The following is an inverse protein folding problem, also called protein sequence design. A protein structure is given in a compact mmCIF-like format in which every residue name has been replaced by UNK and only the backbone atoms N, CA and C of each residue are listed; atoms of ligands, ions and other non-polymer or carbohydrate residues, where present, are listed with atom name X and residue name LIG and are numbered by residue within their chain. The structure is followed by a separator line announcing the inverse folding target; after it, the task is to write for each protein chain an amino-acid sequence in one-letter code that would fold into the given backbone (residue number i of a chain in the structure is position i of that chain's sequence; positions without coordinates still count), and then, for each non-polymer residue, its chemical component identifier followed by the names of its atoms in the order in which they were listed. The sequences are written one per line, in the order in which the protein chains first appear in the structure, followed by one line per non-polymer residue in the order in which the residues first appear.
data_IF_875558841604
#
_entry.id   IF_875558841604
#
_cell.length_a   1.000
_cell.length_b   1.000
_cell.length_c   1.000
_cell.angle_alpha   90.00
_cell.angle_beta   90.00
_cell.angle_gamma   90.00
#
_symmetry.space_group_name_H-M   'P 1'
#
loop_
_entity.id
_entity.type
_entity.pdbx_description
1 polymer ?
#
# COMPACT_ATOMS: atom_id res chain seq x y z
N UNK A 1 17.64 -6.70 5.59
CA UNK A 1 16.51 -6.04 4.40
C UNK A 1 15.27 -5.32 5.83
N UNK A 2 15.03 -4.56 5.53
CA UNK A 2 13.84 -4.25 6.55
C UNK A 2 12.86 -4.10 5.71
N UNK A 3 11.77 -4.55 6.49
CA UNK A 3 10.55 -4.85 6.32
C UNK A 3 9.12 -3.76 6.71
N UNK A 4 8.56 -2.94 5.89
CA UNK A 4 8.10 -2.10 6.53
C UNK A 4 6.73 -2.78 5.79
N UNK A 5 5.50 -2.06 6.72
CA UNK A 5 4.40 -2.44 6.63
C UNK A 5 3.52 -1.11 6.46
N UNK A 6 2.76 -0.15 5.26
CA UNK A 6 2.71 0.91 5.23
C UNK A 6 0.92 0.82 4.89
N UNK A 7 0.07 1.19 5.49
CA UNK A 7 -1.32 0.87 5.42
C UNK A 7 -1.96 2.48 5.52
N UNK A 8 -3.10 2.64 4.92
CA UNK A 8 -4.04 4.15 5.04
C UNK A 8 -4.71 4.23 6.72
N UNK A 9 -5.57 3.03 6.32
CA UNK A 9 -6.04 2.92 7.76
C UNK A 9 -5.90 1.67 8.45
N UNK A 10 -6.02 1.20 9.55
CA UNK A 10 -6.04 -0.09 10.35
C UNK A 10 -6.56 -0.02 11.49
N UNK A 11 -6.74 -1.29 12.00
CA UNK A 11 -7.19 -0.92 13.45
C UNK A 11 -6.20 -1.43 14.45
N UNK A 12 -6.45 -1.07 15.41
CA UNK A 12 -5.39 -0.97 17.00
C UNK A 12 -4.89 -2.40 16.81
N UNK A 13 -5.51 -3.35 17.22
CA UNK A 13 -5.34 -4.60 17.71
C UNK A 13 -4.17 -5.03 16.12
N UNK A 14 -5.28 -5.38 14.85
CA UNK A 14 -4.07 -5.44 13.65
C UNK A 14 -2.74 -5.01 13.41
N UNK A 15 -2.47 -3.66 13.88
CA UNK A 15 -1.18 -2.85 13.96
C UNK A 15 -1.10 -3.06 15.30
N UNK A 16 -1.02 -3.68 16.14
CA UNK A 16 -0.16 -4.49 17.37
C UNK A 16 0.36 -5.87 16.88
N UNK A 17 -0.32 -6.65 16.24
CA UNK A 17 0.04 -8.16 15.62
C UNK A 17 1.09 -8.05 15.10
N UNK A 18 1.02 -7.25 13.91
CA UNK A 18 2.02 -6.92 12.84
C UNK A 18 3.20 -6.19 13.49
N UNK A 19 3.68 -5.46 14.12
CA UNK A 19 4.26 -4.85 14.91
C UNK A 19 5.38 -6.11 15.42
N UNK A 20 4.83 -7.25 15.77
CA UNK A 20 5.59 -8.09 16.06
C UNK A 20 5.98 -8.95 15.16
N UNK A 21 6.17 -8.55 13.64
CA UNK A 21 6.38 -9.80 12.47
C UNK A 21 7.12 -8.60 11.31
N UNK A 22 7.07 -6.99 11.60
CA UNK A 22 7.53 -5.91 11.15
C UNK A 22 8.37 -4.88 11.62
N UNK A 23 9.51 -4.56 10.74
CA UNK A 23 10.47 -3.33 11.73
C UNK A 23 10.09 -2.64 11.81
N UNK A 24 9.15 -2.05 11.18
CA UNK A 24 7.85 -0.47 11.08
C UNK A 24 6.76 -0.84 10.59
N UNK A 25 5.59 -0.89 11.59
CA UNK A 25 4.27 -0.19 10.63
C UNK A 25 3.75 1.16 10.87
N UNK A 26 3.53 1.69 9.64
CA UNK A 26 2.88 3.28 9.47
C UNK A 26 1.61 2.95 9.28
N UNK A 27 0.61 3.71 9.72
CA UNK A 27 -0.24 4.02 9.59
C UNK A 27 -0.96 5.45 9.36
N UNK A 28 -1.89 6.09 8.34
CA UNK A 28 -2.33 7.33 8.47
C UNK A 28 -3.13 7.14 9.79
N UNK A 29 -4.07 6.45 9.64
CA UNK A 29 -5.48 6.75 10.87
C UNK A 29 -5.29 4.74 11.65
N UNK A 30 -5.17 4.89 12.55
CA UNK A 30 -5.38 3.76 13.69
C UNK A 30 -6.31 3.86 14.69
N UNK A 31 -7.52 3.06 14.37
CA UNK A 31 -8.92 3.28 14.89
C UNK A 31 -9.17 2.50 16.16
N UNK A 32 -9.72 2.71 17.25
CA UNK A 32 -9.41 2.15 18.56
C UNK A 32 -10.84 1.81 18.92
N UNK A 33 -11.74 1.80 17.82
CA UNK A 33 -13.43 1.14 18.15
C UNK A 33 -13.76 0.04 18.03
N UNK A 34 -14.23 -0.95 18.96
CA UNK A 34 -15.15 -2.43 18.68
C UNK A 34 -15.38 -2.77 17.30
N UNK A 35 -15.56 -2.15 16.41
CA UNK A 35 -16.43 -2.68 15.03
C UNK A 35 -15.48 -1.58 13.85
N UNK A 36 -14.37 -2.52 13.20
CA UNK A 36 -13.58 -1.57 12.06
C UNK A 36 -14.18 -2.02 11.08
N UNK A 37 -14.45 -0.86 10.07
CA UNK A 37 -14.74 -1.35 8.63
C UNK A 37 -13.92 -0.40 7.77
N UNK A 38 -12.70 -0.94 6.60
CA UNK A 38 -11.90 -0.40 6.28
C UNK A 38 -12.38 0.77 5.10
N UNK A 39 -13.65 0.82 4.54
CA UNK A 39 -14.66 1.39 3.58
C UNK A 39 -14.72 2.79 4.58
N UNK A 40 -15.44 2.58 5.60
CA UNK A 40 -15.58 3.75 6.49
C UNK A 40 -14.17 5.34 6.44
N UNK A 41 -13.26 4.77 6.36
CA UNK A 41 -12.16 6.12 6.02
C UNK A 41 -12.44 6.49 4.53
N UNK A 42 -13.32 5.79 3.36
CA UNK A 42 -12.91 6.61 2.09
C UNK A 42 -14.27 6.97 1.75
N UNK A 43 -14.57 8.15 1.15
CA UNK A 43 -15.89 8.69 0.39
C UNK A 43 -15.93 7.92 -0.27
N UNK A 44 -15.14 7.18 -1.40
CA UNK A 44 -15.86 6.30 -2.45
C UNK A 44 -14.78 4.92 -2.13
N UNK A 45 -15.36 4.07 -1.47
CA UNK A 45 -15.11 2.54 -1.39
C UNK A 45 -15.25 2.22 -2.98
N UNK A 46 -14.24 1.58 -3.96
CA UNK A 46 -14.36 1.25 -5.04
C UNK A 46 -13.34 -0.13 -4.91
N UNK A 47 -14.69 -0.90 -5.00
CA UNK A 47 -13.95 -2.55 -5.33
C UNK A 47 -13.84 -2.68 -6.69
N UNK A 48 -12.40 -3.11 -6.51
CA UNK A 48 -11.85 -3.15 -8.26
C UNK A 48 -11.70 -4.61 -8.21
N UNK A 49 -11.98 -4.94 -9.60
CA UNK A 49 -12.35 -5.83 -10.23
C UNK A 49 -11.26 -6.51 -10.66
N UNK A 50 -11.16 -7.79 -11.09
CA UNK A 50 -9.93 -9.22 -11.26
C UNK A 50 -9.01 -8.10 -12.43
N UNK A 51 -9.63 -7.29 -13.46
CA UNK A 51 -9.17 -6.95 -14.77
C UNK A 51 -8.66 -5.46 -14.70
N UNK A 52 -8.95 -4.90 -13.63
CA UNK A 52 -8.90 -3.49 -13.27
C UNK A 52 -7.42 -3.91 -12.54
N UNK A 53 -7.05 -4.95 -11.54
CA UNK A 53 -6.12 -5.19 -11.24
C UNK A 53 -5.10 -5.73 -11.65
N UNK A 54 -5.10 -6.68 -13.00
CA UNK A 54 -4.34 -7.22 -14.14
C UNK A 54 -3.85 -6.28 -15.11
N UNK A 55 -4.84 -4.82 -15.06
CA UNK A 55 -4.37 -3.76 -16.35
C UNK A 55 -3.33 -3.14 -15.26
N UNK A 56 -3.33 -2.87 -13.66
CA UNK A 56 -2.27 -2.01 -13.23
C UNK A 56 -1.12 -2.74 -12.70
N UNK A 57 -1.00 -4.30 -12.70
CA UNK A 57 -0.08 -4.94 -12.68
C UNK A 57 0.93 -4.85 -13.93
N UNK A 58 0.26 -4.85 -15.83
CA UNK A 58 0.73 -4.64 -16.69
C UNK A 58 1.24 -2.93 -17.10
N UNK A 59 0.60 -2.25 -16.39
CA UNK A 59 1.31 -0.53 -16.32
C UNK A 59 2.53 -0.52 -15.35
N UNK A 60 2.61 -1.17 -14.68
CA UNK A 60 3.91 -1.15 -13.11
C UNK A 60 4.95 -1.88 -14.16
N UNK A 61 4.55 -2.83 -14.96
CA UNK A 61 5.54 -3.56 -15.29
C UNK A 61 6.05 -2.74 -16.75
N UNK A 62 5.17 -2.53 -17.47
CA UNK A 62 6.02 -1.47 -18.57
C UNK A 62 7.00 0.18 -18.00
N UNK A 63 5.92 0.78 -16.86
CA UNK A 63 6.93 1.70 -16.40
C UNK A 63 8.60 0.96 -15.84
N UNK A 64 8.50 0.28 -14.74
CA UNK A 64 9.45 -0.42 -14.89
C UNK A 64 10.73 -1.36 -15.91
N UNK A 65 10.03 -1.79 -16.89
CA UNK A 65 10.75 -2.03 -18.24
C UNK A 65 11.08 -0.58 -19.14
N UNK A 66 10.74 0.19 -19.28
CA UNK A 66 11.06 1.20 -19.51
C UNK A 66 11.71 2.01 -18.93
N UNK A 67 12.20 1.97 -17.96
CA UNK A 67 13.32 2.54 -17.15
C UNK A 67 14.64 2.68 -17.80
N UNK A 68 14.90 1.75 -18.57
CA UNK A 68 16.55 2.12 -19.74
C UNK A 68 16.64 3.80 -19.99
N UNK A 69 16.34 4.57 -19.34
CA UNK A 69 17.00 5.90 -19.60
C UNK A 69 17.78 6.21 -17.98
N UNK A 70 19.24 6.54 -20.05
CA UNK A 70 20.13 6.08 -19.37
C UNK A 70 20.53 7.84 -18.81
N UNK A 71 20.80 8.19 -17.88
CA UNK A 71 21.25 9.13 -16.83
C UNK A 71 21.87 9.81 -18.03
N UNK A 72 21.85 11.29 -18.16
CA UNK A 72 22.11 12.40 -19.17
C UNK A 72 23.77 11.97 -19.00
N UNK A 73 24.86 11.89 -19.67
CA UNK A 73 26.46 12.27 -19.58
C UNK A 73 26.49 13.31 -18.61
N UNK A 74 27.10 13.71 -17.46
CA UNK A 74 27.69 15.00 -17.17
C UNK A 74 28.25 15.48 -18.20
N UNK A 75 28.52 16.37 -18.91
CA UNK A 75 29.64 17.08 -19.59
C UNK A 75 30.14 17.55 -18.30
#
# INVERSE_FOLDING_TARGET
KEIIVAVPAAPAIAVKQIEKMADKVITCVTGFMPEFYVSDFYQYWHDPSDDEVLHCLKEWQTQRFWSNIEPPERK
#
